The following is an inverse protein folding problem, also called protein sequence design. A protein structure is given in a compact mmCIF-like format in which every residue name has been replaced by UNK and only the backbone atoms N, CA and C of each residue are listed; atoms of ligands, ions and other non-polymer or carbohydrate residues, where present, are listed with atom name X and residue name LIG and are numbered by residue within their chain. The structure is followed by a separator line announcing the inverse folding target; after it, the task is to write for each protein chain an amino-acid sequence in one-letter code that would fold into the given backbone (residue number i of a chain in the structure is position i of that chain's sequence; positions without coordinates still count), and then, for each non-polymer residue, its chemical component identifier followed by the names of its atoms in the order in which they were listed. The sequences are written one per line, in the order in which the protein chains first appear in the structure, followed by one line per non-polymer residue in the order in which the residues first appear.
data_IF_395250256282
#
_entry.id   IF_395250256282
#
_cell.length_a   1.000
_cell.length_b   1.000
_cell.length_c   1.000
_cell.angle_alpha   90.00
_cell.angle_beta   90.00
_cell.angle_gamma   90.00
#
_symmetry.space_group_name_H-M   'P 1'
#
loop_
_entity.id
_entity.type
_entity.pdbx_description
1 polymer ?
#
# COMPACT_ATOMS: atom_id res chain seq x y z
N UNK A 1 -9.08 -20.38 -47.66
CA UNK A 1 -10.16 -19.75 -47.00
C UNK A 1 -10.18 -20.35 -45.37
N UNK A 2 -10.00 -19.08 -44.57
CA UNK A 2 -9.85 -19.73 -42.92
C UNK A 2 -11.62 -19.23 -42.99
N UNK A 3 -12.50 -20.60 -41.98
CA UNK A 3 -13.87 -20.37 -41.85
C UNK A 3 -14.02 -19.11 -40.68
N UNK A 4 -15.36 -18.57 -41.37
CA UNK A 4 -16.06 -17.63 -40.79
C UNK A 4 -15.96 -18.28 -39.24
N UNK A 5 -15.73 -17.10 -38.20
CA UNK A 5 -15.86 -17.57 -36.63
C UNK A 5 -17.57 -17.82 -36.49
N UNK A 6 -18.06 -18.94 -36.07
CA UNK A 6 -19.40 -19.23 -35.34
C UNK A 6 -19.64 -18.60 -34.25
N UNK A 7 -20.99 -18.59 -34.30
CA UNK A 7 -21.51 -17.68 -33.25
C UNK A 7 -21.33 -18.21 -31.83
N UNK A 8 -21.05 -19.41 -31.57
CA UNK A 8 -20.37 -19.59 -30.50
C UNK A 8 -19.34 -18.81 -30.11
N UNK A 9 -18.12 -19.25 -30.91
CA UNK A 9 -16.78 -18.69 -30.91
C UNK A 9 -17.12 -17.19 -30.66
N UNK A 10 -17.78 -16.42 -30.89
CA UNK A 10 -17.65 -14.78 -31.36
C UNK A 10 -18.30 -14.72 -29.75
N UNK A 11 -18.96 -15.32 -29.19
CA UNK A 11 -20.12 -15.02 -27.42
C UNK A 11 -18.90 -15.69 -26.70
N UNK A 12 -18.11 -16.76 -26.75
CA UNK A 12 -17.02 -17.09 -26.35
C UNK A 12 -15.76 -15.75 -25.97
N UNK A 13 -15.38 -15.28 -27.14
CA UNK A 13 -14.25 -14.17 -27.77
C UNK A 13 -15.50 -13.07 -26.66
N UNK A 14 -16.85 -12.51 -26.72
CA UNK A 14 -16.83 -11.32 -26.19
C UNK A 14 -17.30 -11.37 -24.29
N UNK A 15 -17.40 -12.69 -24.06
CA UNK A 15 -17.32 -13.03 -22.65
C UNK A 15 -15.80 -13.08 -21.73
N UNK A 16 -15.09 -13.38 -22.83
CA UNK A 16 -13.35 -13.41 -22.63
C UNK A 16 -12.95 -11.91 -22.39
N UNK A 17 -13.05 -11.10 -23.25
CA UNK A 17 -13.09 -9.17 -23.48
C UNK A 17 -13.98 -8.75 -21.77
N UNK A 18 -14.89 -9.17 -21.92
CA UNK A 18 -16.00 -8.55 -20.53
C UNK A 18 -15.03 -8.90 -19.16
N UNK A 19 -14.57 -10.27 -19.53
CA UNK A 19 -14.23 -10.49 -17.96
C UNK A 19 -12.57 -9.36 -18.05
N UNK A 20 -12.03 -9.89 -19.11
CA UNK A 20 -10.91 -8.86 -19.00
C UNK A 20 -11.03 -7.78 -18.36
N UNK A 21 -11.98 -6.85 -19.10
CA UNK A 21 -12.34 -5.68 -18.94
C UNK A 21 -12.44 -5.42 -17.38
N UNK A 22 -13.38 -6.07 -16.66
CA UNK A 22 -13.63 -6.44 -15.47
C UNK A 22 -12.46 -6.59 -14.49
N UNK A 23 -11.68 -7.49 -15.12
CA UNK A 23 -10.27 -7.93 -14.04
C UNK A 23 -9.12 -6.60 -14.20
N UNK A 24 -8.89 -6.11 -15.32
CA UNK A 24 -8.50 -5.12 -15.52
C UNK A 24 -8.97 -3.47 -14.65
N UNK A 25 -10.18 -3.47 -14.71
CA UNK A 25 -10.66 -2.40 -14.00
C UNK A 25 -10.55 -2.28 -11.95
N UNK A 26 -10.72 -3.63 -11.58
CA UNK A 26 -10.32 -4.14 -10.65
C UNK A 26 -8.51 -4.16 -10.32
N UNK A 27 -8.23 -4.24 -11.30
CA UNK A 27 -6.55 -4.54 -10.87
C UNK A 27 -6.18 -2.62 -10.97
N UNK A 28 -6.78 -1.44 -11.85
CA UNK A 28 -6.12 -0.38 -11.76
C UNK A 28 -6.83 0.42 -10.66
N UNK A 29 -7.99 -0.13 -10.00
CA UNK A 29 -8.88 0.60 -8.81
C UNK A 29 -7.60 0.06 -7.55
N UNK A 30 -7.43 -1.19 -7.28
CA UNK A 30 -6.68 -2.01 -6.07
C UNK A 30 -4.91 -1.24 -6.29
N UNK A 31 -4.67 -0.69 -7.55
CA UNK A 31 -3.47 0.16 -7.55
C UNK A 31 -3.59 1.33 -7.38
N UNK A 32 -4.69 1.76 -7.32
CA UNK A 32 -4.95 3.11 -7.07
C UNK A 32 -5.52 3.15 -5.28
N UNK A 33 -6.27 2.19 -4.71
CA UNK A 33 -6.22 2.63 -3.67
C UNK A 33 -4.87 1.91 -2.55
N UNK A 34 -4.07 1.33 -3.13
CA UNK A 34 -2.74 0.65 -2.64
C UNK A 34 -1.82 2.09 -2.57
N UNK A 35 -1.93 3.16 -3.95
CA UNK A 35 -0.88 4.19 -3.58
C UNK A 35 -1.74 5.37 -3.69
N UNK A 36 -2.68 5.39 -3.04
CA UNK A 36 -3.81 6.91 -2.73
C UNK A 36 -2.52 6.91 -1.14
N UNK A 37 -1.57 8.11 -1.65
CA UNK A 37 -0.79 8.13 -0.69
C UNK A 37 -1.35 10.13 -0.97
N UNK A 38 -1.34 11.43 -0.40
CA UNK A 38 -1.50 12.45 -0.72
C UNK A 38 0.07 12.91 -0.98
N UNK A 39 0.39 13.63 -2.16
CA UNK A 39 1.55 14.20 -2.44
C UNK A 39 1.71 14.81 -1.54
N UNK A 40 1.67 15.69 -1.00
CA UNK A 40 1.79 16.71 0.10
C UNK A 40 2.48 15.97 1.22
N UNK A 41 1.95 14.47 2.02
CA UNK A 41 2.32 13.75 2.98
C UNK A 41 3.15 12.55 2.08
N UNK A 42 3.31 12.54 0.93
CA UNK A 42 4.59 11.83 0.57
C UNK A 42 5.89 12.54 0.79
N UNK A 43 5.79 14.21 0.27
CA UNK A 43 7.15 15.04 0.07
C UNK A 43 8.13 14.63 1.59
N UNK A 44 7.00 14.94 2.63
CA UNK A 44 7.07 14.85 3.95
C UNK A 44 7.33 14.23 4.49
N UNK A 45 7.14 12.61 4.00
CA UNK A 45 7.39 11.23 4.96
C UNK A 45 9.09 10.80 5.01
N UNK A 46 9.99 11.10 4.04
CA UNK A 46 11.16 10.78 4.50
C UNK A 46 12.05 11.78 5.59
N UNK A 47 11.46 12.90 5.08
CA UNK A 47 11.65 13.99 6.94
C UNK A 47 11.15 13.38 7.88
N UNK A 48 10.47 13.08 7.97
CA UNK A 48 9.04 12.59 9.30
C UNK A 48 9.84 10.95 10.02
N UNK A 49 10.08 10.01 8.93
CA UNK A 49 10.93 8.84 9.36
C UNK A 49 12.49 9.19 10.11
N UNK A 50 13.19 10.36 9.43
CA UNK A 50 14.57 10.74 9.95
C UNK A 50 14.21 11.64 11.33
N UNK A 51 13.36 12.14 11.67
CA UNK A 51 13.00 12.96 12.58
C UNK A 51 12.56 11.74 13.70
N UNK A 52 12.12 10.72 13.67
CA UNK A 52 11.57 10.02 14.38
C UNK A 52 12.46 8.41 14.84
N UNK A 53 13.73 8.63 13.65
CA UNK A 53 14.76 7.76 14.16
C UNK A 53 15.61 8.29 15.09
N UNK A 54 16.56 10.14 14.65
CA UNK A 54 16.63 10.57 15.94
C UNK A 54 15.80 10.79 17.16
N UNK A 55 14.60 10.70 17.08
CA UNK A 55 13.99 10.97 18.57
C UNK A 55 14.09 9.61 19.29
N UNK A 56 14.14 8.61 18.49
CA UNK A 56 14.34 7.51 18.98
C UNK A 56 15.75 6.92 19.77
N UNK A 57 16.89 7.19 19.10
CA UNK A 57 18.26 7.34 19.30
C UNK A 57 18.67 8.13 20.47
N UNK A 58 17.85 9.19 20.90
CA UNK A 58 17.96 10.48 22.15
C UNK A 58 17.29 9.52 23.38
N UNK A 59 16.10 8.77 22.89
CA UNK A 59 15.55 8.47 23.95
C UNK A 59 16.13 7.01 24.72
N UNK A 60 16.69 6.25 23.55
CA UNK A 60 17.88 4.91 23.85
C UNK A 60 19.20 5.69 24.54
N UNK A 61 19.91 6.62 24.33
CA UNK A 61 20.88 7.40 24.60
C UNK A 61 20.69 8.35 26.31
N UNK A 62 19.15 8.78 26.70
CA UNK A 62 19.09 9.05 27.77
C UNK A 62 19.00 7.55 28.60
N UNK A 63 18.37 6.77 28.18
CA UNK A 63 17.99 5.72 29.12
C UNK A 63 19.25 4.28 29.01
N UNK A 64 20.26 4.56 28.59
CA UNK A 64 21.58 4.32 28.76
C UNK A 64 22.11 5.01 30.26
N UNK A 65 22.11 6.42 29.63
CA UNK A 65 22.79 7.17 30.98
C UNK A 65 21.88 7.12 31.92
N UNK A 66 20.48 6.93 32.38
CA UNK A 66 19.78 6.51 33.65
C UNK A 66 20.25 5.15 34.00
N UNK A 67 20.39 3.79 32.59
CA UNK A 67 20.73 2.55 33.72
C UNK A 67 22.05 2.39 34.35
N UNK A 68 22.99 3.65 33.77
CA UNK A 68 24.48 3.63 33.97
C UNK A 68 24.19 3.68 35.49
N UNK A 69 23.59 5.56 35.55
CA UNK A 69 23.24 5.95 36.88
C UNK A 69 22.42 5.16 38.26
N UNK A 70 21.80 3.94 37.50
CA UNK A 70 20.85 3.33 38.82
C UNK A 70 22.13 2.21 39.18
N UNK A 71 22.84 1.73 37.97
CA UNK A 71 24.17 0.58 38.06
C UNK A 71 24.77 1.31 39.36
N UNK A 72 25.55 2.57 38.97
CA UNK A 72 26.78 3.17 39.90
C UNK A 72 25.83 3.68 41.57
N UNK A 73 24.06 3.75 41.33
CA UNK A 73 23.75 4.51 42.61
C UNK A 73 23.93 3.06 43.37
N UNK A 74 23.24 1.44 43.06
CA UNK A 74 23.13 0.54 43.45
C UNK A 74 24.22 -0.24 43.73
N UNK A 75 25.57 0.42 43.36
CA UNK A 75 27.29 -0.33 43.90
C UNK A 75 27.49 0.97 45.31
N UNK A 76 26.77 1.77 45.30
CA UNK A 76 27.46 2.48 46.52
C UNK A 76 27.10 1.46 48.03
N UNK A 77 28.28 2.30 48.67
CA UNK A 77 27.97 1.26 50.13
C UNK A 77 27.13 1.13 51.41
N UNK A 78 26.17 3.10 50.90
CA UNK A 78 24.88 2.98 51.13
C UNK A 78 24.33 3.06 49.96
N UNK A 79 23.30 2.56 49.42
CA UNK A 79 22.54 3.49 48.53
C UNK A 79 21.25 3.91 49.42
N UNK A 80 21.00 5.17 48.75
CA UNK A 80 19.16 5.79 49.23
C UNK A 80 18.43 5.19 47.84
N UNK A 81 17.50 4.54 48.51
CA UNK A 81 16.42 3.75 48.60
C UNK A 81 15.43 4.54 47.82
N UNK A 82 15.40 6.13 47.96
CA UNK A 82 14.45 6.96 47.16
C UNK A 82 15.10 7.58 46.23
N UNK A 83 16.25 7.55 45.58
CA UNK A 83 17.28 7.72 44.80
C UNK A 83 16.98 6.23 43.97
N UNK A 84 17.00 5.52 43.99
CA UNK A 84 16.64 4.13 43.11
C UNK A 84 15.71 4.09 42.97
N UNK A 85 14.63 4.11 43.48
CA UNK A 85 13.33 4.19 43.04
C UNK A 85 12.43 5.55 42.23
N UNK A 86 13.32 6.61 42.29
CA UNK A 86 13.35 7.20 41.31
C UNK A 86 13.78 6.90 39.98
N UNK A 87 15.18 7.05 39.90
CA UNK A 87 15.99 6.04 38.90
C UNK A 87 15.28 4.81 38.17
N UNK A 88 14.47 4.14 39.06
CA UNK A 88 13.63 2.95 38.24
C UNK A 88 12.53 3.45 37.83
N UNK A 89 11.61 4.28 38.24
CA UNK A 89 10.46 5.08 37.77
C UNK A 89 11.02 5.74 36.81
N UNK A 90 11.98 6.81 36.01
CA UNK A 90 12.51 7.17 34.91
C UNK A 90 12.92 6.29 33.78
N UNK A 91 13.61 5.11 34.44
CA UNK A 91 14.23 4.08 33.30
C UNK A 91 12.26 3.45 32.93
N UNK A 92 11.58 3.65 33.49
CA UNK A 92 10.20 2.45 33.31
C UNK A 92 9.62 3.89 32.05
N UNK A 93 9.41 4.74 32.75
CA UNK A 93 9.44 5.94 31.78
C UNK A 93 9.70 5.91 30.30
N UNK A 94 10.96 6.09 30.40
CA UNK A 94 11.76 6.06 29.00
C UNK A 94 11.42 5.19 28.41
N UNK A 95 11.30 3.55 28.86
CA UNK A 95 11.17 2.84 28.19
C UNK A 95 10.19 2.60 27.41
N UNK A 96 9.10 2.96 27.77
CA UNK A 96 7.75 3.23 27.53
C UNK A 96 7.72 4.47 25.97
N UNK A 97 8.04 5.27 26.01
CA UNK A 97 8.44 6.57 25.56
C UNK A 97 9.65 5.72 24.33
N UNK A 98 10.36 4.73 24.61
CA UNK A 98 11.13 4.08 23.57
C UNK A 98 9.70 3.51 22.54
N UNK A 99 9.42 2.69 23.30
CA UNK A 99 8.46 1.72 22.54
C UNK A 99 7.03 2.43 21.92
N UNK A 100 7.03 3.90 22.24
CA UNK A 100 6.03 4.39 21.58
C UNK A 100 6.66 5.15 20.37
N UNK A 101 8.06 5.75 20.19
CA UNK A 101 8.86 6.26 19.42
C UNK A 101 9.18 5.12 18.37
N UNK A 102 9.22 3.92 18.26
CA UNK A 102 9.39 2.17 17.84
C UNK A 102 8.23 1.98 17.20
N UNK A 103 6.89 1.93 17.85
CA UNK A 103 5.58 1.86 16.85
C UNK A 103 5.44 2.95 15.89
N UNK A 104 5.38 4.07 16.47
CA UNK A 104 5.49 5.53 15.21
C UNK A 104 6.57 5.61 14.15
N UNK A 105 8.06 4.76 14.76
CA UNK A 105 9.06 4.80 13.64
C UNK A 105 8.10 3.76 12.15
N UNK A 106 7.84 2.38 12.58
CA UNK A 106 7.67 1.22 12.40
C UNK A 106 6.14 1.61 11.37
N UNK A 107 5.03 2.29 11.62
CA UNK A 107 4.28 3.23 11.14
C UNK A 107 4.53 4.08 9.94
N UNK A 108 5.71 4.52 10.14
CA UNK A 108 6.09 5.56 8.91
C UNK A 108 6.76 4.63 7.89
N UNK A 109 8.18 4.01 8.64
CA UNK A 109 8.38 3.01 7.51
C UNK A 109 7.50 1.88 6.59
N UNK A 110 6.56 1.40 7.30
CA UNK A 110 5.92 0.87 6.72
C UNK A 110 4.88 1.59 5.41
N UNK A 111 4.60 2.36 5.88
CA UNK A 111 4.01 3.58 4.70
C UNK A 111 5.04 4.40 3.81
N UNK A 112 6.91 4.47 3.78
CA UNK A 112 7.77 4.94 3.01
C UNK A 112 7.86 3.24 1.82
N UNK A 113 7.70 1.95 2.68
CA UNK A 113 7.68 0.78 2.04
C UNK A 113 5.98 0.82 1.04
N UNK A 114 5.51 1.13 1.20
CA UNK A 114 4.15 1.26 0.33
C UNK A 114 4.20 2.15 -0.49
N UNK A 115 5.11 3.32 -0.28
CA UNK A 115 5.90 4.60 -1.27
C UNK A 115 6.26 4.21 -1.97
N UNK A 116 7.35 3.33 -1.75
CA UNK A 116 8.62 2.96 -2.82
C UNK A 116 8.02 1.78 -3.40
N UNK A 117 6.95 1.05 -3.54
CA UNK A 117 6.51 -0.05 -4.33
C UNK A 117 5.77 0.60 -5.05
N UNK A 118 4.89 1.72 -4.84
CA UNK A 118 4.51 2.83 -5.72
C UNK A 118 4.90 3.24 -6.72
N UNK A 119 5.96 4.06 -6.64
CA UNK A 119 6.74 4.99 -7.02
C UNK A 119 7.28 4.28 -8.21
N UNK A 120 7.68 2.78 -7.78
CA UNK A 120 8.53 1.68 -8.81
C UNK A 120 7.76 1.33 -9.58
N UNK A 121 6.60 0.28 -8.97
CA UNK A 121 5.38 0.08 -9.76
C UNK A 121 4.72 -0.09 -9.92
N UNK A 122 3.83 0.89 -9.56
CA UNK A 122 2.66 1.53 -9.44
C UNK A 122 2.17 2.00 -10.93
N UNK A 123 3.25 3.03 -11.43
CA UNK A 123 3.00 3.98 -12.55
C UNK A 123 3.34 3.11 -14.11
N UNK A 124 4.09 2.16 -13.91
CA UNK A 124 4.29 1.60 -14.69
C UNK A 124 3.56 0.37 -15.10
N UNK A 125 3.10 -0.32 -13.84
CA UNK A 125 2.09 -1.29 -13.97
C UNK A 125 0.37 -0.73 -14.25
N UNK A 126 0.46 0.49 -13.63
CA UNK A 126 -1.27 1.20 -14.54
C UNK A 126 -0.86 1.64 -15.87
N UNK A 127 0.40 1.95 -16.35
CA UNK A 127 0.24 2.45 -17.39
C UNK A 127 0.13 1.11 -18.14
N UNK A 128 0.37 0.07 -18.38
CA UNK A 128 0.68 -1.28 -18.96
C UNK A 128 -0.83 -1.76 -19.18
N UNK A 129 -1.17 -1.91 -17.84
CA UNK A 129 -3.17 -2.06 -17.78
C UNK A 129 -3.64 -1.41 -18.51
N UNK A 130 -3.23 -0.17 -18.59
CA UNK A 130 -4.16 0.79 -19.27
C UNK A 130 -3.98 0.95 -21.04
N UNK A 131 -3.44 0.18 -21.23
CA UNK A 131 -2.96 -0.21 -22.43
C UNK A 131 -3.61 -1.58 -22.81
N UNK A 132 -3.17 -2.32 -22.12
CA UNK A 132 -4.17 -3.41 -22.50
C UNK A 132 -5.54 -3.48 -22.27
N UNK A 133 -5.88 -2.73 -20.88
CA UNK A 133 -7.46 -1.95 -21.06
C UNK A 133 -7.88 -1.69 -22.40
N UNK A 134 -7.51 -0.94 -23.13
CA UNK A 134 -7.72 0.00 -24.27
C UNK A 134 -7.68 -0.72 -25.50
N UNK A 135 -6.96 -1.99 -25.40
CA UNK A 135 -7.12 -2.73 -26.46
C UNK A 135 -7.92 -3.97 -26.83
N UNK A 136 -8.55 -3.98 -25.42
CA UNK A 136 -9.73 -4.95 -25.36
C UNK A 136 -10.89 -4.14 -25.09
N UNK A 137 -11.16 -2.87 -24.48
CA UNK A 137 -12.07 -2.25 -24.87
C UNK A 137 -11.87 -1.71 -26.54
N UNK A 138 -11.45 -1.90 -27.43
CA UNK A 138 -11.29 -1.80 -28.68
C UNK A 138 -11.86 -2.85 -29.43
N UNK A 139 -11.62 -3.94 -28.95
CA UNK A 139 -12.29 -5.04 -29.70
C UNK A 139 -13.76 -5.19 -29.16
N UNK A 140 -14.28 -5.12 -27.65
CA UNK A 140 -15.90 -5.06 -27.49
C UNK A 140 -16.47 -4.01 -28.33
N UNK A 141 -15.96 -2.50 -28.54
CA UNK A 141 -16.58 -2.15 -29.33
C UNK A 141 -16.64 -2.25 -30.63
N UNK A 142 -15.66 -3.22 -31.26
CA UNK A 142 -16.02 -3.83 -32.75
C UNK A 142 -16.77 -4.60 -32.93
N UNK A 143 -17.12 -5.50 -31.82
CA UNK A 143 -17.79 -6.83 -31.12
C UNK A 143 -19.19 -6.29 -31.44
N UNK A 144 -19.38 -4.94 -30.22
CA UNK A 144 -20.92 -4.31 -30.14
C UNK A 144 -21.28 -3.82 -31.28
N UNK A 145 -20.61 -3.32 -32.32
CA UNK A 145 -20.89 -2.92 -33.80
C UNK A 145 -21.29 -4.08 -34.64
N UNK A 146 -20.35 -5.04 -34.98
CA UNK A 146 -20.47 -6.17 -35.68
C UNK A 146 -21.38 -7.17 -35.32
N UNK A 147 -21.88 -7.07 -34.04
CA UNK A 147 -22.47 -8.37 -33.51
C UNK A 147 -23.71 -8.08 -32.29
N UNK A 148 -24.13 -7.11 -32.25
CA UNK A 148 -24.88 -6.52 -31.18
C UNK A 148 -25.56 -7.42 -30.48
N UNK A 149 -26.74 -8.67 -31.27
CA UNK A 149 -27.54 -9.14 -30.68
C UNK A 149 -26.64 -10.27 -29.73
N UNK A 150 -25.73 -10.67 -30.19
CA UNK A 150 -24.63 -11.79 -29.51
C UNK A 150 -24.05 -11.29 -28.56
N UNK A 151 -23.58 -9.86 -28.24
CA UNK A 151 -23.14 -8.90 -27.11
C UNK A 151 -24.09 -8.82 -26.27
N UNK A 152 -25.38 -8.43 -26.83
CA UNK A 152 -26.09 -8.29 -25.53
C UNK A 152 -26.77 -9.44 -24.64
N UNK A 153 -26.43 -10.49 -25.34
CA UNK A 153 -27.03 -11.82 -24.79
C UNK A 153 -25.97 -12.04 -24.32
N UNK A 154 -24.36 -11.85 -24.26
CA UNK A 154 -23.67 -11.84 -23.35
C UNK A 154 -23.32 -11.12 -22.40
N UNK A 155 -23.48 -9.86 -22.34
CA UNK A 155 -23.67 -9.26 -21.24
C UNK A 155 -25.10 -9.57 -20.01
N UNK A 156 -26.42 -9.74 -20.84
CA UNK A 156 -27.33 -10.79 -20.12
C UNK A 156 -26.86 -11.95 -18.88
N UNK A 157 -26.08 -12.34 -20.42
CA UNK A 157 -25.46 -14.40 -19.67
C UNK A 157 -24.05 -13.73 -18.33
N UNK A 158 -23.70 -12.78 -18.42
CA UNK A 158 -22.46 -12.20 -17.60
C UNK A 158 -22.77 -11.48 -16.47
N UNK A 159 -23.67 -10.57 -16.45
CA UNK A 159 -24.27 -9.97 -15.84
C UNK A 159 -22.96 -8.49 -15.98
N UNK A 160 -22.18 -8.40 -16.46
CA UNK A 160 -20.90 -7.38 -16.50
C UNK A 160 -21.54 -6.36 -17.88
N UNK A 161 -21.65 -5.13 -17.63
CA UNK A 161 -22.54 -4.40 -18.30
C UNK A 161 -21.10 -3.31 -18.77
N UNK A 162 -20.92 -3.28 -19.42
CA UNK A 162 -19.57 -2.71 -20.21
C UNK A 162 -20.30 -1.25 -21.04
N UNK A 163 -20.19 -0.09 -19.62
CA UNK A 163 -20.77 1.40 -20.50
C UNK A 163 -19.23 2.20 -20.14
N UNK A 164 -18.94 2.12 -21.29
CA UNK A 164 -17.81 2.70 -21.67
C UNK A 164 -17.34 3.72 -20.90
N UNK A 165 -16.47 3.93 -19.87
CA UNK A 165 -15.91 4.50 -18.87
C UNK A 165 -14.49 5.36 -19.71
N UNK A 166 -14.04 6.41 -19.62
CA UNK A 166 -13.40 6.95 -19.34
C UNK A 166 -12.98 7.83 -20.61
#
# INVERSE_FOLDING_TARGET
MAPSPTPEAIKESIRQYLMQVDGFSKAIEDIRKKCFIPHAELEKLPKRVKEARQIQEKIFDELQGLEYQLESAINKQNPSMKKLDRLHDKIQEKRQQLLDAEDRLNKLEGKLEIQESCQNDGEEIEESLREDYQAVVQKLLNARKMFPDLYKEVEDETGIHFFTPF
#
